data_IF_463600961209
#
_entry.id   IF_463600961209
#
_cell.length_a   1.000
_cell.length_b   1.000
_cell.length_c   1.000
_cell.angle_alpha   90.00
_cell.angle_beta   90.00
_cell.angle_gamma   90.00
#
_symmetry.space_group_name_H-M   'P 1'
#
loop_
_entity.id
_entity.type
_entity.pdbx_description
1 polymer ?
#
# COMPACT_ATOMS: atom_id res chain seq x y z
N UNK A 1 -24.40 -7.55 8.71
CA UNK A 1 -23.48 -6.64 8.81
C UNK A 1 -23.21 -6.71 7.60
N UNK A 2 -22.62 -5.36 7.08
CA UNK A 2 -21.71 -5.25 5.72
C UNK A 2 -20.12 -5.38 6.65
N UNK A 3 -19.93 -6.20 5.59
CA UNK A 3 -18.46 -6.72 6.00
C UNK A 3 -17.57 -5.54 5.66
N UNK A 4 -16.67 -5.30 6.58
CA UNK A 4 -15.59 -3.61 5.98
C UNK A 4 -14.61 -4.29 5.57
N UNK A 5 -14.12 -4.11 4.65
CA UNK A 5 -12.81 -4.31 3.74
C UNK A 5 -11.85 -3.27 4.26
N UNK A 6 -12.04 -2.22 3.82
CA UNK A 6 -10.93 -1.29 3.99
C UNK A 6 -11.82 -0.55 4.78
N UNK A 7 -10.78 -0.08 6.20
CA UNK A 7 -10.84 1.55 7.03
C UNK A 7 -9.90 2.27 7.35
N UNK A 8 -9.92 3.54 7.05
CA UNK A 8 -8.64 4.18 7.64
C UNK A 8 -9.26 5.37 8.55
N UNK A 9 -8.58 5.42 9.46
CA UNK A 9 -8.49 6.26 10.62
C UNK A 9 -7.72 6.71 11.07
N UNK A 10 -8.14 8.32 11.04
CA UNK A 10 -7.34 9.59 11.36
C UNK A 10 -5.95 9.86 10.33
N UNK A 11 -6.09 9.37 9.49
CA UNK A 11 -5.17 9.27 8.63
C UNK A 11 -4.90 10.74 8.30
N UNK A 12 -3.42 11.26 8.55
CA UNK A 12 -2.72 12.51 8.15
C UNK A 12 -1.34 12.44 7.69
N UNK A 13 -1.05 13.49 6.40
CA UNK A 13 0.15 12.99 5.86
C UNK A 13 0.51 14.88 5.22
N UNK A 14 1.71 14.25 6.43
CA UNK A 14 2.57 16.09 6.40
C UNK A 14 4.06 15.64 5.34
N UNK A 15 3.96 16.49 4.24
CA UNK A 15 5.49 17.07 3.76
C UNK A 15 6.15 18.41 4.60
N UNK A 16 6.90 18.24 5.20
CA UNK A 16 7.88 19.49 6.04
C UNK A 16 6.87 20.24 6.56
N UNK A 17 6.04 21.25 6.06
CA UNK A 17 5.80 22.28 6.33
C UNK A 17 4.03 22.10 6.25
N UNK A 18 3.54 21.53 4.77
CA UNK A 18 2.82 21.26 4.07
C UNK A 18 1.61 19.70 5.08
N UNK A 19 0.42 19.92 5.12
CA UNK A 19 -0.64 18.74 5.61
C UNK A 19 -1.25 18.64 4.06
N UNK A 20 -0.52 17.71 3.57
CA UNK A 20 -1.56 16.72 2.03
C UNK A 20 -2.46 16.74 2.58
N UNK A 21 -2.95 15.59 3.27
CA UNK A 21 -3.72 14.75 4.20
C UNK A 21 -4.36 15.17 5.55
N UNK A 22 -5.11 15.54 5.86
CA UNK A 22 -5.76 15.90 7.41
C UNK A 22 -6.68 15.32 7.95
N UNK A 23 -6.30 14.31 8.78
CA UNK A 23 -7.04 13.94 9.41
C UNK A 23 -8.24 12.75 8.90
N UNK A 24 -8.00 11.98 7.65
CA UNK A 24 -8.92 11.37 6.68
C UNK A 24 -9.57 10.06 7.58
N UNK A 25 -10.62 10.34 7.07
CA UNK A 25 -11.38 9.33 7.84
C UNK A 25 -12.70 8.77 6.09
N UNK A 26 -11.94 7.45 6.60
CA UNK A 26 -13.14 6.39 5.14
C UNK A 26 -12.98 5.07 5.70
N UNK A 27 -14.27 4.64 4.79
CA UNK A 27 -14.43 2.80 5.37
C UNK A 27 -15.20 2.77 3.99
N UNK A 28 -14.75 1.54 3.91
CA UNK A 28 -15.43 0.62 2.13
C UNK A 28 -15.75 -0.59 2.37
N UNK A 29 -17.15 -0.97 2.22
CA UNK A 29 -17.69 -2.06 2.70
C UNK A 29 -17.29 -3.25 1.16
N UNK A 30 -17.64 -4.57 1.81
CA UNK A 30 -17.34 -5.67 0.27
C UNK A 30 -18.29 -5.05 -0.62
N UNK A 31 -18.33 -5.06 -1.46
CA UNK A 31 -18.93 -4.87 -3.19
C UNK A 31 -19.12 -3.48 -3.18
N UNK A 32 -18.74 -2.63 -2.78
CA UNK A 32 -18.71 -1.68 -2.45
C UNK A 32 -17.87 -0.52 -3.46
N UNK A 33 -18.36 0.73 -4.46
CA UNK A 33 -17.21 1.49 -5.04
C UNK A 33 -17.50 2.82 -4.40
N UNK A 34 -16.21 3.32 -4.08
CA UNK A 34 -16.02 4.54 -3.41
C UNK A 34 -15.10 5.14 -3.96
N UNK A 35 -15.62 6.64 -4.39
CA UNK A 35 -14.99 7.39 -5.34
C UNK A 35 -14.32 8.82 -4.02
N UNK A 36 -13.27 8.96 -3.96
CA UNK A 36 -12.44 10.43 -3.86
C UNK A 36 -12.66 11.71 -4.19
N UNK A 37 -13.47 12.25 -4.40
CA UNK A 37 -13.71 13.40 -5.54
C UNK A 37 -12.83 14.63 -4.70
N UNK A 38 -12.14 15.84 -5.57
CA UNK A 38 -11.93 17.07 -5.24
C UNK A 38 -10.52 17.74 -6.18
N UNK A 39 -10.24 19.07 -6.25
CA UNK A 39 -9.86 19.73 -7.22
C UNK A 39 -8.45 19.12 -7.01
N UNK A 40 -7.41 19.34 -8.66
CA UNK A 40 -5.98 19.01 -8.37
C UNK A 40 -5.36 19.60 -7.40
N UNK A 41 -4.42 19.00 -6.33
CA UNK A 41 -3.59 18.96 -5.21
C UNK A 41 -4.25 18.78 -4.11
N UNK A 42 -5.84 18.78 -3.97
CA UNK A 42 -6.67 18.09 -2.36
C UNK A 42 -5.76 16.68 -2.18
N UNK A 43 -4.62 16.30 -2.45
CA UNK A 43 -3.83 15.61 -1.76
C UNK A 43 -4.58 13.54 -1.81
N UNK A 44 -5.77 13.50 -2.96
CA UNK A 44 -6.08 12.49 -3.47
C UNK A 44 -5.51 11.08 -3.46
N UNK A 45 -4.07 11.48 -4.41
CA UNK A 45 -3.18 10.45 -4.85
C UNK A 45 -2.06 10.37 -3.45
N UNK A 46 -2.21 11.49 -2.43
CA UNK A 46 -0.77 11.34 -1.12
C UNK A 46 -1.91 10.57 -0.53
N UNK A 47 -3.24 10.19 -0.11
CA UNK A 47 -4.04 9.39 0.57
C UNK A 47 -4.06 7.64 -0.43
N UNK A 48 -4.14 8.02 -1.45
CA UNK A 48 -3.88 6.36 -2.33
C UNK A 48 -2.22 5.96 -1.93
N UNK A 49 -1.30 6.78 -1.66
CA UNK A 49 -0.08 6.63 -1.56
C UNK A 49 0.54 6.05 -0.21
N UNK A 50 -0.70 7.00 0.83
CA UNK A 50 -0.74 5.90 2.19
C UNK A 50 -1.49 4.63 2.26
N UNK A 51 -2.52 4.07 1.43
CA UNK A 51 -2.99 2.85 1.94
C UNK A 51 -2.25 1.77 0.98
N UNK A 52 -1.52 2.21 0.05
CA UNK A 52 -0.78 1.34 -0.95
C UNK A 52 1.15 1.42 -0.06
N UNK A 53 1.25 2.24 0.60
CA UNK A 53 2.43 1.59 1.14
C UNK A 53 3.51 2.22 0.83
N UNK A 54 3.54 3.42 -0.09
CA UNK A 54 3.84 3.88 -0.53
C UNK A 54 4.63 5.63 0.22
N UNK A 55 4.04 5.71 1.22
CA UNK A 55 4.43 6.68 2.37
C UNK A 55 3.50 6.14 3.57
N UNK A 56 4.32 6.03 4.28
CA UNK A 56 4.32 5.78 5.78
C UNK A 56 3.19 7.20 6.03
N UNK A 57 1.84 7.20 6.78
CA UNK A 57 1.47 8.39 7.40
C UNK A 57 2.31 8.88 8.50
N UNK A 58 1.62 10.23 8.60
CA UNK A 58 2.40 10.87 9.99
C UNK A 58 1.59 10.62 10.94
N UNK A 59 0.70 10.34 10.64
CA UNK A 59 -0.46 9.43 11.77
C UNK A 59 -1.53 9.06 11.44
N UNK A 60 -2.43 8.14 11.88
CA UNK A 60 -3.64 7.39 11.89
C UNK A 60 -3.11 5.91 11.41
N UNK A 61 -4.45 5.23 10.92
CA UNK A 61 -3.89 3.71 10.80
C UNK A 61 -5.15 3.07 9.60
N UNK A 62 -4.46 2.50 9.05
CA UNK A 62 -5.05 1.80 8.01
C UNK A 62 -5.37 0.15 8.07
N UNK A 63 -6.72 -0.52 7.90
CA UNK A 63 -7.07 -1.79 8.42
C UNK A 63 -7.75 -2.13 6.79
N UNK A 64 -7.29 -3.32 6.93
CA UNK A 64 -7.83 -4.15 5.70
C UNK A 64 -8.22 -5.74 6.02
N UNK A 65 -9.36 -6.05 5.96
CA UNK A 65 -9.89 -6.91 6.33
C UNK A 65 -10.05 -7.80 7.90
N UNK A 66 -10.19 -6.60 8.54
CA UNK A 66 -10.21 -6.55 9.77
C UNK A 66 -8.68 -6.33 10.61
N UNK A 67 -7.93 -6.10 9.86
CA UNK A 67 -6.49 -6.82 9.79
C UNK A 67 -5.76 -4.99 9.90
N UNK A 68 -5.30 -4.78 11.16
CA UNK A 68 -4.26 -3.50 10.49
C UNK A 68 -3.23 -3.60 9.81
N UNK A 69 -3.00 -2.61 9.06
CA UNK A 69 -2.23 -3.13 8.07
C UNK A 69 -0.55 -2.36 7.95
N UNK A 70 -1.61 -0.64 8.29
CA UNK A 70 -0.16 0.55 8.22
C UNK A 70 -1.21 1.45 9.49
N UNK A 71 -0.38 1.71 10.34
CA UNK A 71 -0.12 2.43 11.17
C UNK A 71 1.12 3.90 11.39
N UNK A 72 0.66 5.12 11.93
CA UNK A 72 2.08 5.56 13.00
C UNK A 72 0.93 6.15 14.04
N UNK A 73 1.51 6.04 15.23
CA UNK A 73 0.85 6.57 16.21
C UNK A 73 1.78 7.70 16.81
N UNK A 74 1.92 9.44 16.26
CA UNK A 74 2.95 9.79 16.97
C UNK A 74 2.25 10.44 18.18
N UNK A 75 2.55 11.03 19.20
CA UNK A 75 1.97 11.89 20.19
C UNK A 75 2.44 13.47 20.14
N UNK A 76 1.34 14.42 20.16
CA UNK A 76 1.24 15.29 20.14
C UNK A 76 0.70 16.22 18.66
N UNK A 77 0.85 17.34 18.58
CA UNK A 77 0.46 18.01 17.36
C UNK A 77 1.35 17.88 16.21
N UNK A 78 0.86 17.59 15.13
CA UNK A 78 1.64 17.62 13.61
C UNK A 78 2.73 18.38 12.83
N UNK A 79 2.40 19.62 13.56
CA UNK A 79 3.27 20.40 13.07
C UNK A 79 4.48 20.60 13.84
N UNK A 80 4.29 19.83 15.43
CA UNK A 80 5.19 19.91 16.19
C UNK A 80 6.18 18.51 15.76
N UNK A 81 5.72 17.50 15.38
CA UNK A 81 6.22 16.22 15.22
C UNK A 81 7.39 16.45 14.00
N UNK A 82 7.37 17.09 12.96
CA UNK A 82 7.77 17.38 12.02
C UNK A 82 9.20 18.70 12.28
N UNK A 83 8.97 19.21 13.05
CA UNK A 83 9.80 20.61 13.54
C UNK A 83 10.75 20.12 14.35
N UNK A 84 12.47 19.97 14.58
CA UNK A 84 12.92 19.31 16.24
C UNK A 84 12.71 18.65 16.67
N UNK A 85 12.69 18.28 18.00
CA UNK A 85 12.57 18.02 19.35
C UNK A 85 11.79 16.05 19.01
N UNK A 86 10.60 16.55 18.07
CA UNK A 86 9.35 15.42 18.26
C UNK A 86 9.44 14.51 16.73
N UNK A 87 10.40 15.13 16.12
CA UNK A 87 10.74 14.71 14.27
C UNK A 87 10.66 12.77 15.14
N UNK A 88 11.33 12.69 15.68
CA UNK A 88 11.91 10.75 16.40
C UNK A 88 10.82 10.26 17.21
N UNK A 89 9.89 10.61 17.45
CA UNK A 89 8.95 10.38 18.94
C UNK A 89 7.50 9.65 18.31
N UNK A 90 8.19 8.58 17.20
CA UNK A 90 6.95 7.62 17.21
C UNK A 90 6.79 6.51 17.90
N UNK A 91 5.81 6.26 18.66
CA UNK A 91 5.61 5.35 19.89
C UNK A 91 5.49 4.01 19.07
N UNK A 92 5.09 4.23 17.63
CA UNK A 92 4.31 3.04 17.00
C UNK A 92 4.49 3.44 15.79
N UNK A 93 5.02 2.50 14.81
CA UNK A 93 5.10 1.98 13.12
C UNK A 93 5.04 1.06 12.51
N UNK A 94 3.91 0.80 11.59
CA UNK A 94 3.58 -0.52 10.92
C UNK A 94 3.83 0.64 9.75
N UNK A 95 4.88 -0.04 8.37
CA UNK A 95 4.38 0.18 7.06
C UNK A 95 5.13 -0.41 6.50
N UNK A 96 4.32 -1.45 6.10
CA UNK A 96 4.95 -2.11 5.09
C UNK A 96 4.89 -1.77 3.79
N UNK A 97 6.07 -1.93 2.85
CA UNK A 97 6.42 -1.92 1.64
C UNK A 97 5.19 -2.24 0.74
N UNK A 98 5.11 -1.66 -0.47
CA UNK A 98 4.31 -1.93 -1.24
C UNK A 98 3.62 -3.06 -2.18
N UNK A 99 4.85 -3.95 -2.45
CA UNK A 99 5.01 -5.44 -2.43
C UNK A 99 4.08 -5.94 -1.79
N UNK A 100 4.76 -5.72 -0.04
CA UNK A 100 3.57 -6.58 0.69
C UNK A 100 2.32 -6.52 1.31
N UNK A 101 1.80 -5.18 0.50
CA UNK A 101 0.59 -4.07 0.42
C UNK A 101 -0.16 -5.48 -0.82
N UNK A 102 0.57 -5.46 -1.90
CA UNK A 102 0.19 -6.25 -2.94
C UNK A 102 -0.25 -7.62 -2.53
N UNK A 103 0.35 -8.31 -1.98
CA UNK A 103 0.42 -9.42 -1.34
C UNK A 103 -0.31 -9.82 -0.39
N UNK A 104 -1.16 -8.78 0.27
CA UNK A 104 -2.28 -8.89 1.00
C UNK A 104 -3.79 -9.16 0.72
N UNK A 105 -3.42 -8.15 -1.02
CA UNK A 105 -4.70 -8.80 -1.66
C UNK A 105 -5.18 -6.68 -1.93
N UNK A 106 -4.29 -5.89 -2.24
CA UNK A 106 -4.89 -5.03 -2.42
C UNK A 106 -3.85 -4.00 -3.35
N UNK A 107 -4.44 -3.73 -5.01
CA UNK A 107 -3.77 -3.95 -6.21
C UNK A 107 -4.09 -2.19 -6.69
N UNK A 108 -3.35 -1.79 -7.32
CA UNK A 108 -3.31 -0.58 -7.62
C UNK A 108 -3.09 -0.45 -9.02
N UNK A 109 -3.80 0.63 -10.13
CA UNK A 109 -3.26 0.89 -11.00
C UNK A 109 -2.67 2.42 -10.71
N UNK A 110 -1.88 2.02 -11.64
CA UNK A 110 -0.82 3.00 -11.94
C UNK A 110 -0.84 3.99 -12.85
N UNK A 111 -1.37 5.24 -12.88
CA UNK A 111 -1.67 6.74 -14.34
C UNK A 111 -0.67 6.30 -15.01
N UNK A 112 0.80 5.80 -14.89
CA UNK A 112 1.63 5.69 -15.97
C UNK A 112 2.05 4.12 -15.96
N UNK A 113 1.55 3.33 -16.84
CA UNK A 113 1.81 1.84 -17.05
C UNK A 113 3.30 1.80 -17.82
N UNK A 114 3.90 1.05 -17.04
CA UNK A 114 5.29 0.48 -17.70
C UNK A 114 5.63 -0.71 -17.94
N UNK A 115 5.26 -1.01 -19.34
CA UNK A 115 5.38 -2.35 -19.66
C UNK A 115 6.71 -2.48 -20.36
N UNK A 116 7.61 -3.34 -19.96
CA UNK A 116 8.57 -4.07 -20.45
C UNK A 116 8.67 -4.70 -21.97
N UNK A 117 8.96 -2.88 -22.78
CA UNK A 117 8.58 -3.08 -24.42
C UNK A 117 8.98 -4.39 -25.07
N UNK A 118 10.37 -4.90 -24.51
CA UNK A 118 11.42 -6.22 -25.12
C UNK A 118 10.63 -7.34 -24.79
N UNK A 119 10.10 -7.86 -23.47
CA UNK A 119 9.23 -8.37 -23.21
C UNK A 119 7.90 -8.63 -24.26
N UNK A 120 7.15 -9.94 -24.09
CA UNK A 120 6.08 -10.48 -24.60
C UNK A 120 4.86 -10.23 -23.70
N UNK A 121 3.67 -9.88 -24.10
CA UNK A 121 2.89 -9.72 -23.41
C UNK A 121 2.80 -11.01 -21.77
N UNK A 122 2.66 -12.06 -22.45
CA UNK A 122 2.96 -13.24 -21.50
C UNK A 122 3.90 -12.75 -20.42
N UNK A 123 5.36 -12.34 -21.06
CA UNK A 123 6.30 -12.43 -20.04
C UNK A 123 5.62 -11.36 -19.06
N UNK A 124 5.05 -10.33 -19.53
CA UNK A 124 4.67 -8.94 -18.65
C UNK A 124 3.91 -9.42 -17.47
N UNK A 125 2.70 -10.27 -18.05
CA UNK A 125 1.73 -10.74 -16.68
C UNK A 125 2.50 -11.86 -16.14
N UNK A 126 3.64 -12.86 -16.30
CA UNK A 126 4.23 -13.67 -15.72
C UNK A 126 5.24 -12.96 -14.25
N UNK A 127 5.79 -11.80 -14.90
CA UNK A 127 6.71 -10.61 -13.64
C UNK A 127 5.90 -10.44 -13.10
N UNK A 128 4.35 -9.93 -13.68
CA UNK A 128 3.55 -9.13 -12.42
C UNK A 128 3.10 -10.27 -11.64
N UNK A 129 3.45 -11.63 -11.55
CA UNK A 129 2.71 -12.51 -10.75
C UNK A 129 4.03 -13.12 -9.67
N UNK A 130 5.15 -12.71 -9.95
CA UNK A 130 6.61 -12.89 -8.88
C UNK A 130 6.24 -12.30 -7.76
N UNK A 131 5.43 -11.26 -7.23
CA UNK A 131 5.00 -10.77 -5.75
C UNK A 131 4.44 -12.19 -5.35
N UNK A 132 4.03 -12.83 -6.01
CA UNK A 132 3.32 -14.02 -5.08
C UNK A 132 4.27 -15.07 -5.13
N UNK A 133 5.10 -14.99 -5.27
CA UNK A 133 6.18 -16.10 -5.01
C UNK A 133 6.33 -16.56 -4.00
N UNK A 134 7.18 -18.03 -3.51
CA UNK A 134 7.49 -18.00 -2.62
C UNK A 134 9.03 -18.69 -2.45
N UNK A 135 9.11 -18.91 -3.54
CA UNK A 135 10.55 -18.82 -3.37
C UNK A 135 11.64 -18.45 -3.24
N UNK A 136 12.46 -18.98 -2.42
CA UNK A 136 14.09 -18.65 -1.77
C UNK A 136 14.78 -19.02 -3.02
N UNK A 137 15.93 -18.10 -2.75
CA UNK A 137 17.84 -18.51 -3.69
C UNK A 137 17.74 -19.99 -3.89
N UNK A 138 17.41 -20.28 -2.62
CA UNK A 138 18.06 -21.78 -2.30
C UNK A 138 17.69 -22.41 -3.52
N UNK A 139 16.07 -22.25 -2.94
CA UNK A 139 14.72 -23.45 -3.85
C UNK A 139 14.58 -23.30 -5.54
N UNK A 140 15.04 -21.67 -5.96
CA UNK A 140 15.40 -21.25 -7.24
C UNK A 140 16.73 -22.49 -7.66
N UNK A 141 17.55 -22.29 -7.18
CA UNK A 141 19.13 -22.42 -7.47
C UNK A 141 19.05 -24.02 -7.67
N UNK A 142 17.79 -25.23 -7.13
CA UNK A 142 17.92 -26.58 -6.80
C UNK A 142 16.80 -26.98 -8.10
N UNK A 143 16.34 -26.06 -8.66
CA UNK A 143 14.96 -26.08 -9.50
C UNK A 143 13.55 -26.79 -8.56
N UNK A 144 13.76 -26.48 -7.35
CA UNK A 144 12.28 -27.45 -6.46
C UNK A 144 11.30 -26.82 -6.82
N UNK A 145 11.36 -25.81 -7.37
CA UNK A 145 9.85 -25.15 -7.61
C UNK A 145 9.57 -25.16 -8.99
N UNK A 146 9.82 -26.14 -9.76
CA UNK A 146 9.46 -26.53 -10.78
C UNK A 146 7.68 -26.19 -11.22
N UNK A 147 7.23 -27.04 -10.56
CA UNK A 147 5.65 -27.41 -10.24
C UNK A 147 4.77 -26.10 -10.19
N UNK A 148 5.34 -24.79 -9.02
CA UNK A 148 4.90 -23.85 -8.90
C UNK A 148 4.73 -23.28 -10.27
N UNK A 149 6.28 -23.11 -11.03
CA UNK A 149 6.39 -22.16 -12.29
C UNK A 149 5.66 -22.74 -12.93
N UNK A 150 5.08 -24.01 -13.33
CA UNK A 150 4.20 -24.77 -14.39
C UNK A 150 2.99 -24.35 -14.08
N UNK A 151 2.63 -24.41 -12.74
CA UNK A 151 1.07 -23.95 -12.48
C UNK A 151 0.64 -22.28 -12.57
N UNK A 152 1.88 -21.44 -12.27
CA UNK A 152 1.83 -19.86 -12.67
C UNK A 152 1.73 -19.61 -14.36
N UNK A 153 2.49 -20.59 -14.57
CA UNK A 153 2.54 -20.16 -16.43
C UNK A 153 1.20 -20.76 -17.08
N UNK A 154 0.21 -21.75 -16.18
CA UNK A 154 -0.89 -21.97 -17.23
C UNK A 154 -1.53 -20.98 -16.21
N UNK A 155 -1.85 -20.42 -15.50
CA UNK A 155 -2.53 -19.15 -14.84
C UNK A 155 -2.12 -17.88 -15.36
N UNK A 156 -1.66 -17.71 -16.63
CA UNK A 156 -1.32 -16.35 -17.28
C UNK A 156 -1.70 -16.64 -18.83
#
# INVERSE_FOLDING_TARGET
MSENVLTIENATMQFGGVVAVDNLNLKVDKDQIVSLIGPNGAGKTTAFNVVTGVYAPTNGAVWFEGRKIIENTPHGKMKKLYKGQNASKYSHMIAPTPDKITQMGIARTFQNIRLWKSQTVFENVLIAKHCRRSANLLSATFRLNADEEKRQREEC
#
